data_IF_118183235358
#
_entry.id   IF_118183235358
#
_cell.length_a   1.000
_cell.length_b   1.000
_cell.length_c   1.000
_cell.angle_alpha   90.00
_cell.angle_beta   90.00
_cell.angle_gamma   90.00
#
_symmetry.space_group_name_H-M   'P 1'
#
loop_
_entity.id
_entity.type
_entity.pdbx_description
1 polymer ?
#
# COMPACT_ATOMS: atom_id res chain seq x y z
N UNK A 1 32.84 21.22 -18.72
CA UNK A 1 32.20 22.57 -18.02
C UNK A 1 30.67 21.26 -17.62
N UNK A 2 30.77 21.32 -16.20
CA UNK A 2 29.70 21.07 -15.44
C UNK A 2 29.03 22.08 -15.09
N UNK A 3 27.43 22.32 -14.92
CA UNK A 3 26.92 22.79 -13.70
C UNK A 3 26.50 22.37 -12.48
N UNK A 4 26.14 23.37 -11.97
CA UNK A 4 25.78 23.20 -10.68
C UNK A 4 24.46 22.54 -10.95
N UNK A 5 23.85 21.81 -9.31
CA UNK A 5 22.44 21.21 -9.64
C UNK A 5 21.60 22.58 -9.42
N UNK A 6 21.37 23.66 -9.34
CA UNK A 6 21.05 24.93 -9.54
C UNK A 6 21.19 25.50 -10.27
N UNK A 7 21.90 25.15 -11.78
CA UNK A 7 22.16 25.69 -13.11
C UNK A 7 22.82 27.17 -12.78
N UNK A 8 22.76 27.64 -11.47
CA UNK A 8 24.14 29.28 -11.20
C UNK A 8 25.53 29.07 -11.29
N UNK A 9 25.61 28.33 -11.18
CA UNK A 9 27.46 28.19 -11.44
C UNK A 9 27.98 26.84 -12.42
N UNK A 10 28.86 27.91 -13.28
CA UNK A 10 29.58 26.69 -14.37
C UNK A 10 30.78 26.48 -13.71
N UNK A 11 31.39 24.71 -13.19
CA UNK A 11 32.61 24.35 -12.59
C UNK A 11 33.38 24.25 -13.87
N UNK A 12 34.24 24.83 -14.02
CA UNK A 12 35.58 23.90 -14.78
C UNK A 12 36.19 22.53 -14.02
N UNK A 13 35.86 21.87 -14.24
CA UNK A 13 36.17 20.09 -13.85
C UNK A 13 37.79 19.79 -14.73
N UNK A 14 38.78 19.63 -13.46
CA UNK A 14 40.10 18.98 -14.06
C UNK A 14 39.37 17.39 -13.99
N UNK A 15 40.32 16.49 -14.87
CA UNK A 15 39.87 15.04 -15.05
C UNK A 15 39.49 13.93 -13.25
N UNK A 16 38.59 13.25 -13.48
CA UNK A 16 38.20 12.28 -12.52
C UNK A 16 39.55 11.52 -11.64
N UNK A 17 39.49 11.95 -10.68
CA UNK A 17 40.51 11.40 -9.63
C UNK A 17 40.27 10.10 -9.05
N UNK A 18 38.64 9.86 -8.93
CA UNK A 18 38.39 8.48 -7.95
C UNK A 18 37.01 8.32 -8.71
N UNK A 19 36.45 7.41 -9.06
CA UNK A 19 35.39 6.89 -9.85
C UNK A 19 34.45 6.20 -8.34
N UNK A 20 33.65 6.23 -9.13
CA UNK A 20 31.61 5.65 -7.89
C UNK A 20 32.35 4.40 -7.62
N UNK A 21 33.00 3.55 -8.17
CA UNK A 21 32.98 2.21 -8.03
C UNK A 21 33.94 2.00 -6.81
N UNK A 22 34.69 2.71 -6.99
CA UNK A 22 35.97 2.75 -5.81
C UNK A 22 35.43 3.22 -3.63
N UNK A 23 34.28 3.47 -4.46
CA UNK A 23 33.09 3.67 -2.67
C UNK A 23 33.04 2.39 -2.06
N UNK A 24 33.72 2.28 -0.99
CA UNK A 24 33.18 1.04 -0.44
C UNK A 24 31.84 1.29 0.45
N UNK A 25 31.44 2.37 1.31
CA UNK A 25 30.12 2.68 1.83
C UNK A 25 29.78 4.20 2.03
N UNK A 26 29.14 4.14 2.01
CA UNK A 26 28.10 5.63 2.32
C UNK A 26 27.49 5.37 3.54
N UNK A 27 27.66 6.63 4.04
CA UNK A 27 26.02 6.80 5.03
C UNK A 27 26.06 7.88 5.63
N UNK A 28 25.16 8.22 6.21
CA UNK A 28 24.10 9.60 5.92
C UNK A 28 24.14 10.09 7.61
N UNK A 29 24.26 11.03 7.87
CA UNK A 29 24.18 11.51 9.76
C UNK A 29 24.76 12.82 9.71
N UNK A 30 23.88 13.09 11.13
CA UNK A 30 24.07 14.86 11.77
C UNK A 30 26.05 14.65 11.63
N UNK A 31 26.02 16.24 11.40
CA UNK A 31 27.58 16.79 11.73
C UNK A 31 27.72 16.73 13.26
N UNK A 32 29.05 16.06 13.71
CA UNK A 32 29.21 16.17 14.85
C UNK A 32 29.77 17.34 15.46
N UNK A 33 29.63 18.26 14.36
CA UNK A 33 30.76 19.51 15.02
C UNK A 33 29.77 21.24 14.61
N UNK A 34 28.47 20.36 13.88
CA UNK A 34 27.98 21.73 13.48
C UNK A 34 26.44 21.41 13.59
N UNK A 35 25.63 22.32 12.99
CA UNK A 35 24.49 22.20 12.65
C UNK A 35 23.92 21.74 11.35
N UNK A 36 23.31 20.75 10.85
CA UNK A 36 23.39 20.31 9.76
C UNK A 36 23.42 18.79 9.20
N UNK A 37 22.89 18.19 8.27
CA UNK A 37 23.23 16.58 7.81
C UNK A 37 24.42 16.69 6.52
N UNK A 38 25.43 15.49 6.91
CA UNK A 38 26.37 15.24 6.27
C UNK A 38 26.12 13.70 5.80
N UNK A 39 26.83 13.46 4.18
CA UNK A 39 27.04 12.20 3.75
C UNK A 39 28.34 11.86 4.38
N UNK A 40 28.87 11.02 4.99
CA UNK A 40 30.29 9.86 5.00
C UNK A 40 30.10 9.15 4.44
N UNK A 41 31.68 9.18 3.53
CA UNK A 41 32.07 8.63 2.45
C UNK A 41 33.10 7.65 2.84
N UNK A 42 33.26 6.37 2.75
CA UNK A 42 34.61 5.16 3.01
C UNK A 42 34.95 4.68 1.42
N UNK A 43 36.04 5.22 1.52
CA UNK A 43 37.26 4.88 0.35
C UNK A 43 37.31 3.34 0.03
N UNK A 44 37.50 2.15 -0.78
CA UNK A 44 38.77 1.02 -0.78
C UNK A 44 39.63 1.55 -0.47
N UNK A 45 40.58 0.60 -0.05
CA UNK A 45 42.08 1.03 0.43
C UNK A 45 42.90 1.66 -0.87
N UNK A 46 43.30 1.20 -2.11
CA UNK A 46 43.69 1.93 -3.40
C UNK A 46 43.25 3.00 -3.53
N UNK A 47 41.80 3.92 -3.60
CA UNK A 47 41.88 5.02 -3.38
C UNK A 47 41.89 5.73 -2.29
N UNK A 48 41.36 5.10 -0.90
CA UNK A 48 41.59 5.83 -0.06
C UNK A 48 43.26 6.62 0.12
N UNK A 49 44.21 6.13 0.03
CA UNK A 49 45.69 6.21 -0.33
C UNK A 49 46.22 7.32 -1.64
N UNK A 50 45.06 7.14 -2.63
CA UNK A 50 45.03 7.93 -3.85
C UNK A 50 44.66 9.29 -3.09
N UNK A 51 43.41 9.32 -2.64
CA UNK A 51 42.78 10.38 -2.00
C UNK A 51 43.47 11.48 -0.75
N UNK A 52 44.27 10.37 -0.07
CA UNK A 52 45.35 11.13 0.86
C UNK A 52 46.57 11.75 0.49
N UNK A 53 47.21 11.17 -1.09
CA UNK A 53 47.83 11.87 -1.58
C UNK A 53 47.03 13.45 -2.34
N UNK A 54 46.06 13.08 -2.77
CA UNK A 54 45.56 14.36 -4.08
C UNK A 54 45.18 15.16 -2.22
N UNK A 55 44.47 14.99 -1.34
CA UNK A 55 44.26 16.30 -0.58
C UNK A 55 45.86 16.94 0.16
N UNK A 56 46.84 16.04 0.35
CA UNK A 56 48.04 16.44 1.05
C UNK A 56 48.33 17.56 -0.02
N UNK A 57 48.22 17.33 -1.61
CA UNK A 57 48.88 17.84 -2.59
C UNK A 57 48.09 19.55 -2.64
N UNK A 58 46.85 19.28 -2.49
CA UNK A 58 45.87 20.03 -2.88
C UNK A 58 45.34 21.09 -1.62
N UNK A 59 45.83 21.64 -0.85
CA UNK A 59 45.53 22.08 0.74
C UNK A 59 44.61 23.58 0.13
N UNK A 60 43.93 24.18 0.68
CA UNK A 60 43.06 25.07 -0.25
C UNK A 60 42.06 25.32 -1.43
N UNK A 61 42.10 23.88 -1.94
CA UNK A 61 41.46 23.77 -3.74
C UNK A 61 40.20 23.39 -3.23
N UNK A 62 39.22 23.54 -4.22
CA UNK A 62 37.89 23.21 -3.72
C UNK A 62 38.05 21.67 -4.92
N UNK A 63 37.22 20.92 -4.20
CA UNK A 63 37.43 19.44 -5.53
C UNK A 63 35.57 19.34 -5.35
N UNK A 64 35.51 18.90 -6.49
CA UNK A 64 33.71 18.68 -6.60
C UNK A 64 33.22 17.32 -6.86
N UNK A 65 32.28 17.00 -6.08
CA UNK A 65 31.59 15.67 -5.98
C UNK A 65 30.84 15.91 -7.31
N UNK A 66 30.50 15.04 -8.27
CA UNK A 66 29.75 14.82 -9.21
C UNK A 66 29.03 13.77 -9.23
N UNK A 67 27.63 13.61 -9.58
CA UNK A 67 26.64 12.42 -9.63
C UNK A 67 26.23 12.77 -11.34
N UNK A 68 26.18 11.98 -12.41
CA UNK A 68 25.76 12.62 -13.68
C UNK A 68 25.99 13.57 -14.25
N UNK A 69 27.26 13.75 -14.22
CA UNK A 69 27.86 15.33 -14.58
C UNK A 69 27.08 16.29 -14.03
N UNK A 70 26.04 16.76 -12.63
CA UNK A 70 26.34 17.58 -12.08
C UNK A 70 26.88 17.78 -10.59
N UNK A 71 27.36 19.01 -10.61
CA UNK A 71 27.98 19.12 -9.12
C UNK A 71 27.03 19.07 -7.66
N UNK A 72 27.25 18.25 -7.13
CA UNK A 72 25.89 18.14 -5.82
C UNK A 72 26.83 18.52 -4.97
N UNK A 73 28.34 19.02 -4.64
CA UNK A 73 28.65 19.51 -3.40
C UNK A 73 30.40 20.17 -3.93
N UNK A 74 30.85 20.93 -3.69
CA UNK A 74 32.47 21.36 -4.18
C UNK A 74 32.90 21.94 -2.70
N UNK A 75 32.80 21.31 -1.72
CA UNK A 75 33.77 21.44 -0.38
C UNK A 75 35.65 22.05 -0.81
N UNK A 76 35.58 22.50 0.12
CA UNK A 76 37.34 23.30 0.07
C UNK A 76 37.75 22.06 1.36
N UNK A 77 39.26 22.14 0.54
CA UNK A 77 40.28 20.50 1.51
C UNK A 77 40.71 21.94 2.39
N UNK A 78 40.38 21.75 3.45
CA UNK A 78 41.05 22.10 4.82
C UNK A 78 42.00 21.77 5.54
N UNK A 79 42.04 20.24 5.48
CA UNK A 79 43.05 19.45 6.06
C UNK A 79 43.53 18.29 5.06
N UNK A 80 45.06 17.62 5.51
CA UNK A 80 44.92 16.26 4.55
C UNK A 80 44.00 15.58 5.32
N UNK A 81 43.25 14.49 4.41
CA UNK A 81 42.33 13.42 4.69
C UNK A 81 43.10 12.42 4.93
N UNK A 82 43.98 11.63 5.55
CA UNK A 82 44.36 10.27 5.77
C UNK A 82 43.14 8.98 5.99
N UNK A 83 43.38 8.02 5.50
CA UNK A 83 42.20 6.79 5.89
C UNK A 83 40.77 7.02 4.87
N UNK A 84 40.68 7.65 4.18
CA UNK A 84 39.82 7.46 3.11
C UNK A 84 38.26 7.83 3.48
N UNK A 85 38.06 8.28 4.59
CA UNK A 85 36.98 9.13 5.28
C UNK A 85 36.74 10.70 4.82
N UNK A 86 35.68 10.61 3.77
CA UNK A 86 35.60 12.04 4.01
C UNK A 86 33.91 12.26 3.76
N UNK A 87 33.89 13.61 4.34
CA UNK A 87 32.63 13.88 4.77
C UNK A 87 32.43 15.17 3.93
N UNK A 88 30.83 14.86 3.15
CA UNK A 88 30.23 15.63 2.06
C UNK A 88 29.22 16.62 3.36
N UNK A 89 29.93 17.74 3.25
CA UNK A 89 28.67 19.03 3.72
C UNK A 89 28.98 19.74 2.51
N UNK A 90 27.36 20.61 2.94
CA UNK A 90 27.57 21.91 1.87
C UNK A 90 26.68 21.48 0.72
N UNK A 91 25.55 21.08 0.53
CA UNK A 91 24.71 20.80 -0.49
C UNK A 91 23.90 21.86 -0.12
N UNK A 92 23.97 22.42 -2.07
CA UNK A 92 23.01 23.55 -2.71
C UNK A 92 21.86 23.07 -3.55
N UNK A 93 20.40 22.76 -2.78
CA UNK A 93 20.75 23.41 -1.55
C UNK A 93 21.06 22.60 -0.17
N UNK A 94 20.62 22.86 1.34
CA UNK A 94 21.31 22.19 1.91
C UNK A 94 20.36 21.18 2.67
N UNK A 95 21.71 19.87 2.65
CA UNK A 95 21.04 18.58 2.91
C UNK A 95 20.23 18.47 4.14
N UNK A 96 18.77 18.25 3.77
CA UNK A 96 17.84 17.49 4.81
C UNK A 96 17.95 16.04 5.29
N UNK A 97 17.77 15.13 6.13
CA UNK A 97 17.25 14.04 6.81
C UNK A 97 17.26 13.40 5.14
N UNK A 98 16.14 13.94 4.68
CA UNK A 98 15.60 12.97 3.54
C UNK A 98 16.48 12.78 2.48
N UNK A 99 16.92 14.39 2.06
CA UNK A 99 18.01 14.37 0.89
C UNK A 99 19.47 13.72 1.21
N UNK A 100 19.80 13.82 2.40
CA UNK A 100 21.22 13.13 2.79
C UNK A 100 20.98 11.94 2.71
N UNK A 101 19.52 10.83 2.78
CA UNK A 101 19.78 9.57 3.13
C UNK A 101 19.52 9.15 1.20
N UNK A 102 18.96 9.95 0.82
CA UNK A 102 18.95 9.34 -0.73
C UNK A 102 19.65 9.74 -1.16
N UNK A 103 20.73 10.52 -1.08
CA UNK A 103 22.63 10.80 -1.67
C UNK A 103 22.89 9.78 -1.26
N UNK A 104 23.49 9.38 0.33
CA UNK A 104 24.10 8.49 0.51
C UNK A 104 23.43 6.89 0.20
N UNK A 105 21.77 6.69 -0.35
CA UNK A 105 21.78 5.55 -1.09
C UNK A 105 22.46 5.64 -2.16
N UNK A 106 22.28 6.37 -3.01
CA UNK A 106 22.16 6.52 -4.71
C UNK A 106 24.14 6.56 -5.09
N UNK A 107 25.06 7.10 -3.55
CA UNK A 107 26.35 6.75 -3.32
C UNK A 107 26.70 5.11 -3.28
N UNK A 108 25.93 4.57 -2.38
CA UNK A 108 26.13 3.37 -1.81
C UNK A 108 25.75 2.36 -3.41
N UNK A 109 24.72 2.59 -3.55
CA UNK A 109 24.38 1.69 -4.52
C UNK A 109 24.69 2.34 -6.11
N UNK A 110 25.15 3.31 -6.18
CA UNK A 110 25.75 3.56 -7.67
C UNK A 110 26.94 2.77 -8.66
N UNK A 111 27.56 2.20 -7.60
CA UNK A 111 28.35 1.15 -7.91
C UNK A 111 28.32 -0.32 -7.76
N UNK A 112 26.91 -0.66 -7.72
CA UNK A 112 26.13 -1.98 -7.64
C UNK A 112 25.42 -2.10 -9.14
N UNK A 113 26.29 -3.26 -10.27
CA UNK A 113 25.91 -3.18 -11.26
C UNK A 113 24.74 -4.11 -10.86
N UNK A 114 23.65 -3.99 -10.30
CA UNK A 114 22.34 -4.35 -10.54
C UNK A 114 21.74 -4.59 -11.83
N UNK A 115 22.18 -5.45 -12.75
CA UNK A 115 20.80 -5.53 -13.72
C UNK A 115 19.84 -5.52 -13.11
N UNK A 116 18.84 -4.84 -12.01
CA UNK A 116 17.39 -4.61 -12.42
C UNK A 116 16.93 -4.81 -13.71
N UNK A 117 16.87 -6.04 -14.05
CA UNK A 117 16.07 -6.32 -15.19
C UNK A 117 14.61 -5.83 -13.63
N UNK A 118 14.27 -4.74 -13.98
CA UNK A 118 12.99 -4.44 -13.27
C UNK A 118 11.91 -5.14 -13.56
N UNK A 119 11.57 -6.38 -12.41
CA UNK A 119 10.54 -6.88 -12.72
C UNK A 119 9.65 -6.50 -12.87
N UNK A 120 8.91 -6.29 -13.93
CA UNK A 120 7.73 -5.21 -14.51
C UNK A 120 6.97 -4.87 -13.34
N UNK A 121 7.78 -3.34 -13.02
CA UNK A 121 6.75 -2.50 -12.25
C UNK A 121 5.55 -2.43 -13.36
N UNK A 122 4.75 -3.52 -12.61
CA UNK A 122 3.01 -3.53 -13.33
C UNK A 122 2.68 -1.62 -12.21
N UNK A 123 3.17 -1.08 -12.75
CA UNK A 123 2.52 0.56 -12.51
C UNK A 123 1.25 0.41 -13.63
N UNK A 124 0.19 -0.41 -13.20
CA UNK A 124 -1.12 -0.37 -13.61
C UNK A 124 -1.66 0.77 -12.70
N UNK A 125 -1.55 1.99 -13.82
CA UNK A 125 -1.44 3.25 -13.33
C UNK A 125 -3.07 3.59 -13.07
N UNK A 126 -2.63 4.40 -11.78
CA UNK A 126 -4.14 4.51 -11.41
C UNK A 126 -5.07 5.21 -11.93
N UNK A 127 -4.96 5.73 -13.24
CA UNK A 127 -5.62 6.12 -13.88
C UNK A 127 -6.79 4.84 -14.22
N UNK A 128 -6.41 3.59 -15.01
CA UNK A 128 -7.18 2.80 -15.28
C UNK A 128 -7.88 1.93 -14.37
N UNK A 129 -7.03 1.65 -12.79
CA UNK A 129 -7.97 1.55 -11.57
C UNK A 129 -9.15 2.58 -11.67
N UNK A 130 -9.02 3.69 -11.44
CA UNK A 130 -9.87 4.36 -11.30
C UNK A 130 -11.07 4.38 -11.92
N UNK A 131 -10.79 4.47 -13.58
CA UNK A 131 -11.98 3.72 -14.45
C UNK A 131 -12.86 3.19 -14.92
N UNK A 132 -11.51 2.46 -14.37
CA UNK A 132 -13.08 0.65 -13.71
C UNK A 132 -13.27 0.19 -12.62
N UNK A 133 -13.17 1.13 -11.54
CA UNK A 133 -13.75 1.35 -10.12
C UNK A 133 -15.00 1.83 -10.49
N UNK A 134 -15.11 3.25 -11.01
CA UNK A 134 -16.33 4.23 -11.60
C UNK A 134 -17.35 3.14 -12.49
N UNK A 135 -16.81 2.90 -13.49
CA UNK A 135 -17.90 1.62 -14.10
C UNK A 135 -18.01 1.59 -13.74
N UNK A 136 -17.38 -0.01 -12.58
CA UNK A 136 -18.12 -0.99 -11.69
C UNK A 136 -19.07 -0.61 -10.46
N UNK A 137 -18.88 1.07 -10.39
CA UNK A 137 -19.65 1.39 -9.26
C UNK A 137 -21.24 1.80 -9.99
N UNK A 138 -20.77 2.16 -11.53
CA UNK A 138 -22.13 2.67 -12.01
C UNK A 138 -23.43 1.51 -12.07
N UNK A 139 -22.34 0.49 -13.06
CA UNK A 139 -22.87 -0.92 -13.62
C UNK A 139 -24.10 -1.69 -12.43
N UNK A 140 -23.35 -1.46 -10.69
CA UNK A 140 -23.32 -2.00 -9.96
C UNK A 140 -24.68 -1.03 -9.31
N UNK A 141 -24.73 0.13 -9.21
CA UNK A 141 -25.60 0.42 -9.58
C UNK A 141 -27.14 0.47 -9.74
N UNK A 142 -26.74 0.78 -11.44
CA UNK A 142 -27.81 0.35 -12.11
C UNK A 142 -28.43 -1.54 -12.24
N UNK A 143 -27.71 -1.89 -11.99
CA UNK A 143 -28.27 -3.39 -11.43
C UNK A 143 -28.98 -3.79 -10.08
N UNK A 144 -28.45 -3.04 -8.82
CA UNK A 144 -29.38 -3.00 -7.92
C UNK A 144 -30.58 -2.55 -8.14
N UNK A 145 -30.43 -1.07 -8.68
CA UNK A 145 -31.45 -0.20 -9.10
C UNK A 145 -32.99 -1.33 -9.74
N UNK A 146 -32.54 -2.15 -11.03
CA UNK A 146 -33.15 -2.70 -11.61
C UNK A 146 -33.71 -3.97 -10.76
N UNK A 147 -33.62 -4.44 -9.52
CA UNK A 147 -33.51 -5.57 -9.13
C UNK A 147 -34.64 -5.07 -7.81
N UNK A 148 -34.75 -3.70 -7.75
CA UNK A 148 -35.14 -3.35 -6.16
C UNK A 148 -36.72 -2.90 -6.91
N UNK A 149 -36.15 -2.03 -8.44
CA UNK A 149 -37.65 -1.80 -9.13
C UNK A 149 -38.78 -3.19 -9.43
N UNK A 150 -37.63 -4.07 -9.95
CA UNK A 150 -38.77 -5.36 -10.20
C UNK A 150 -39.32 -5.93 -9.30
N UNK A 151 -38.80 -6.01 -7.96
CA UNK A 151 -38.87 -6.46 -6.74
C UNK A 151 -40.43 -5.20 -6.31
N UNK A 152 -40.49 -4.37 -5.92
CA UNK A 152 -41.48 -3.20 -6.04
C UNK A 152 -42.80 -3.54 -6.80
N UNK A 153 -42.11 -3.39 -8.15
CA UNK A 153 -43.39 -3.38 -8.83
C UNK A 153 -44.27 -4.69 -8.74
N UNK A 154 -43.47 -6.06 -8.32
CA UNK A 154 -44.12 -7.68 -7.85
C UNK A 154 -44.70 -7.52 -6.82
N UNK A 155 -44.29 -7.36 -5.58
CA UNK A 155 -44.53 -7.18 -3.83
C UNK A 155 -45.20 -6.19 -3.47
N UNK A 156 -45.17 -4.77 -4.14
CA UNK A 156 -45.46 -3.40 -3.75
C UNK A 156 -45.18 -2.96 -2.44
N UNK A 157 -45.63 -3.96 -1.15
CA UNK A 157 -45.53 -3.37 0.14
C UNK A 157 -43.80 -4.38 0.80
N UNK A 158 -43.94 -5.48 0.45
CA UNK A 158 -42.91 -6.50 0.92
C UNK A 158 -41.81 -5.85 0.17
N UNK A 159 -41.52 -5.26 -1.08
CA UNK A 159 -40.14 -4.60 -1.95
C UNK A 159 -40.46 -3.47 -1.14
N UNK A 160 -40.92 -2.61 -0.50
CA UNK A 160 -39.86 -1.88 0.51
C UNK A 160 -39.37 -2.27 1.65
N UNK A 161 -39.73 -3.55 2.45
CA UNK A 161 -39.04 -4.05 3.52
C UNK A 161 -37.85 -4.66 3.11
N UNK A 162 -37.58 -5.37 1.87
CA UNK A 162 -36.47 -5.85 1.39
C UNK A 162 -35.33 -4.72 0.89
N UNK A 163 -36.03 -3.79 0.35
CA UNK A 163 -35.18 -2.68 0.35
C UNK A 163 -34.53 -2.47 1.05
N UNK A 164 -35.01 -1.90 2.05
CA UNK A 164 -34.93 -1.43 3.93
C UNK A 164 -34.14 -2.78 4.27
N UNK A 165 -34.24 -3.35 4.37
CA UNK A 165 -33.17 -4.92 4.63
C UNK A 165 -31.54 -4.47 3.72
N UNK A 166 -31.87 -4.32 2.76
CA UNK A 166 -30.88 -4.05 1.81
C UNK A 166 -29.95 -3.21 1.92
N UNK A 167 -30.51 -1.88 2.31
CA UNK A 167 -29.88 -0.47 2.56
C UNK A 167 -28.91 -0.72 3.86
N UNK A 168 -29.70 -1.26 5.01
CA UNK A 168 -29.26 -1.08 6.02
C UNK A 168 -28.11 -2.37 6.13
N UNK A 169 -28.34 -3.51 5.53
CA UNK A 169 -27.44 -4.07 5.69
C UNK A 169 -25.75 -3.61 4.71
N UNK A 170 -25.78 -2.75 3.59
CA UNK A 170 -25.32 -1.81 2.95
C UNK A 170 -24.51 -1.08 4.02
N UNK A 171 -25.48 -0.37 4.15
CA UNK A 171 -24.68 0.83 5.79
C UNK A 171 -23.82 -0.04 6.52
N UNK A 172 -24.17 -0.93 7.16
CA UNK A 172 -23.72 -2.01 7.93
C UNK A 172 -21.79 -2.19 7.53
N UNK A 173 -21.79 -3.02 6.20
CA UNK A 173 -20.45 -3.28 5.89
C UNK A 173 -19.81 -2.27 5.50
N UNK A 174 -20.56 -1.20 5.24
CA UNK A 174 -19.97 0.31 4.78
C UNK A 174 -19.54 0.82 5.93
N UNK A 175 -20.03 1.18 7.09
CA UNK A 175 -19.66 1.13 8.52
C UNK A 175 -18.15 0.67 9.18
N UNK A 176 -18.64 -0.65 8.68
CA UNK A 176 -17.30 -1.55 9.00
C UNK A 176 -16.13 -1.06 7.95
N UNK A 177 -15.82 -1.22 6.81
CA UNK A 177 -14.68 -0.79 6.32
C UNK A 177 -14.34 0.74 6.24
N UNK A 178 -15.35 1.82 6.87
CA UNK A 178 -14.83 3.22 7.08
C UNK A 178 -13.90 3.04 8.86
N UNK A 179 -14.92 2.15 9.47
CA UNK A 179 -13.74 1.89 10.74
C UNK A 179 -12.59 1.23 10.64
N UNK A 180 -12.57 0.20 9.72
CA UNK A 180 -11.20 -0.34 9.59
C UNK A 180 -10.67 0.97 8.70
N UNK A 181 -10.35 1.49 8.00
CA UNK A 181 -9.91 2.33 7.48
C UNK A 181 -9.17 3.84 8.56
N UNK A 182 -9.56 3.54 9.04
CA UNK A 182 -9.16 4.93 10.52
C UNK A 182 -8.75 3.83 11.45
N UNK A 183 -8.53 2.74 11.20
CA UNK A 183 -8.23 2.35 12.77
C UNK A 183 -6.66 1.83 12.18
N UNK A 184 -6.87 0.78 10.92
CA UNK A 184 -5.80 -0.23 10.41
C UNK A 184 -4.93 0.34 9.06
N UNK A 185 -5.31 1.94 8.80
CA UNK A 185 -4.87 1.93 7.65
C UNK A 185 -5.49 1.28 6.41
N UNK A 186 -6.83 0.54 6.55
CA UNK A 186 -6.80 -0.60 5.51
C UNK A 186 -7.25 0.00 4.00
N UNK A 187 -6.15 -0.71 3.11
CA UNK A 187 -6.24 -0.38 1.70
C UNK A 187 -7.25 -0.91 0.86
N UNK A 188 -8.22 -0.38 0.64
CA UNK A 188 -9.28 -1.59 -0.66
C UNK A 188 -8.62 -1.84 -2.02
N UNK A 189 -7.94 -3.32 -1.78
CA UNK A 189 -7.47 -3.72 -2.98
C UNK A 189 -8.52 -4.43 -4.09
N UNK A 190 -8.38 -4.43 -5.31
CA UNK A 190 -9.06 -4.96 -6.09
C UNK A 190 -10.07 -6.41 -5.60
N UNK A 191 -8.78 -7.68 -4.89
CA UNK A 191 -9.40 -8.38 -4.29
C UNK A 191 -10.83 -8.30 -3.49
N UNK A 192 -10.50 -7.30 -2.30
CA UNK A 192 -11.24 -6.85 -1.60
C UNK A 192 -12.74 -6.11 -2.25
N UNK A 193 -12.57 -5.61 -3.36
CA UNK A 193 -13.74 -5.07 -4.45
C UNK A 193 -14.17 -6.19 -4.41
N UNK A 194 -13.79 -7.43 -5.16
CA UNK A 194 -14.41 -8.65 -5.80
C UNK A 194 -14.84 -9.22 -4.39
N UNK A 195 -14.38 -9.66 -3.17
CA UNK A 195 -15.32 -9.65 -2.18
C UNK A 195 -16.40 -9.41 -1.57
N UNK A 196 -16.25 -8.11 -1.47
CA UNK A 196 -16.85 -7.03 -1.26
C UNK A 196 -18.85 -7.15 -2.57
N UNK A 197 -18.20 -7.21 -3.80
CA UNK A 197 -19.18 -8.01 -4.90
C UNK A 197 -20.26 -8.95 -4.86
N UNK A 198 -19.39 -9.75 -4.32
CA UNK A 198 -19.92 -11.22 -3.96
C UNK A 198 -20.79 -11.80 -2.29
N UNK A 199 -20.18 -11.11 -1.48
CA UNK A 199 -20.93 -10.61 -0.48
C UNK A 199 -22.21 -9.79 -0.18
N UNK A 200 -22.44 -8.96 -1.31
CA UNK A 200 -23.64 -8.04 -1.59
C UNK A 200 -24.29 -8.57 -2.38
N UNK A 201 -24.19 -9.62 -3.10
CA UNK A 201 -24.77 -10.16 -4.33
C UNK A 201 -25.40 -11.72 -3.46
N UNK A 202 -24.92 -12.36 -2.90
CA UNK A 202 -25.14 -13.19 -2.27
C UNK A 202 -26.17 -13.00 -0.81
N UNK A 203 -25.73 -11.58 -0.19
CA UNK A 203 -26.69 -11.10 0.93
C UNK A 203 -27.84 -10.71 0.30
N UNK A 204 -28.50 -10.35 -0.78
CA UNK A 204 -29.48 -9.52 -1.27
C UNK A 204 -30.19 -10.64 -1.94
N UNK A 205 -29.31 -11.74 -2.43
CA UNK A 205 -30.40 -12.97 -3.04
C UNK A 205 -31.23 -13.66 -1.84
N UNK A 206 -30.51 -14.04 -0.95
CA UNK A 206 -31.20 -14.75 0.73
C UNK A 206 -31.67 -13.90 1.31
N UNK A 207 -31.68 -12.62 0.88
CA UNK A 207 -33.10 -11.53 1.81
C UNK A 207 -34.48 -11.84 0.69
N UNK A 208 -34.03 -11.68 -0.21
CA UNK A 208 -35.14 -11.88 -1.27
C UNK A 208 -36.11 -13.28 -1.09
N UNK A 209 -35.20 -14.33 -0.92
CA UNK A 209 -35.57 -15.50 -0.95
C UNK A 209 -36.36 -15.84 0.70
N UNK A 210 -35.75 -15.26 1.77
CA UNK A 210 -36.52 -15.22 2.80
C UNK A 210 -37.82 -14.75 3.54
N UNK A 211 -37.69 -13.41 2.56
CA UNK A 211 -38.90 -12.51 2.48
C UNK A 211 -40.08 -13.29 2.18
N UNK A 212 -39.70 -14.03 0.82
CA UNK A 212 -40.44 -14.83 -0.47
C UNK A 212 -41.30 -15.60 0.20
N UNK A 213 -40.67 -16.68 1.55
CA UNK A 213 -40.70 -17.65 2.11
C UNK A 213 -41.89 -17.32 3.46
N UNK A 214 -41.70 -16.01 4.07
CA UNK A 214 -42.07 -14.55 5.18
C UNK A 214 -43.84 -14.61 4.36
N UNK A 215 -43.78 -14.73 2.97
CA UNK A 215 -45.15 -14.11 2.24
C UNK A 215 -45.69 -15.35 2.13
N UNK A 216 -45.45 -16.48 1.51
CA UNK A 216 -45.86 -17.85 1.10
C UNK A 216 -46.82 -17.89 2.66
N UNK A 217 -45.95 -18.21 3.36
CA UNK A 217 -46.72 -18.37 4.84
C UNK A 217 -47.88 -17.61 5.69
N UNK A 218 -47.67 -16.37 5.34
CA UNK A 218 -48.88 -15.68 5.65
C UNK A 218 -49.77 -15.59 4.51
N UNK A 219 -50.05 -16.16 3.10
CA UNK A 219 -50.99 -15.98 2.17
C UNK A 219 -51.73 -17.67 2.59
N UNK A 220 -50.97 -18.96 3.29
CA UNK A 220 -51.26 -19.72 3.58
C UNK A 220 -52.69 -19.31 4.80
N UNK A 221 -52.88 -18.34 5.15
CA UNK A 221 -53.41 -17.67 6.53
C UNK A 221 -53.85 -17.77 7.84
N UNK A 222 -51.72 -17.59 7.88
CA UNK A 222 -51.24 -17.96 9.46
C UNK A 222 -51.16 -16.35 10.04
N UNK A 223 -51.35 -15.82 11.22
CA UNK A 223 -50.90 -15.02 11.91
C UNK A 223 -49.23 -14.40 11.67
N UNK A 224 -49.30 -12.98 11.47
CA UNK A 224 -47.17 -12.62 11.61
C UNK A 224 -46.66 -13.19 12.52
N UNK A 225 -47.46 -13.10 13.59
CA UNK A 225 -46.95 -13.46 14.93
C UNK A 225 -46.22 -14.85 15.32
N UNK A 226 -46.83 -15.70 14.31
CA UNK A 226 -46.66 -17.40 14.11
C UNK A 226 -45.60 -17.94 13.29
N UNK A 227 -45.20 -17.05 12.13
CA UNK A 227 -44.64 -17.16 10.95
C UNK A 227 -42.80 -16.98 10.89
N UNK A 228 -42.89 -16.19 11.92
CA UNK A 228 -41.15 -15.87 12.48
C UNK A 228 -40.23 -17.09 12.67
N UNK A 229 -40.86 -17.77 13.90
CA UNK A 229 -40.28 -18.49 14.67
C UNK A 229 -39.70 -19.74 13.59
N UNK A 230 -40.58 -20.05 12.37
CA UNK A 230 -40.81 -21.42 11.67
C UNK A 230 -39.77 -21.00 10.44
N UNK A 231 -39.89 -19.77 9.80
CA UNK A 231 -38.68 -19.59 9.49
C UNK A 231 -36.91 -19.34 9.82
N UNK A 232 -37.19 -19.07 10.50
CA UNK A 232 -36.00 -19.76 11.45
C UNK A 232 -35.07 -20.76 11.67
N UNK A 233 -36.59 -21.36 12.29
CA UNK A 233 -35.82 -23.10 12.34
C UNK A 233 -36.10 -24.13 11.40
N UNK A 234 -36.00 -23.60 10.26
CA UNK A 234 -35.94 -24.45 9.00
C UNK A 234 -35.05 -24.89 8.76
N UNK A 235 -34.16 -24.25 8.35
CA UNK A 235 -32.58 -24.12 7.97
C UNK A 235 -31.62 -24.91 8.31
N UNK A 236 -31.85 -25.21 10.09
CA UNK A 236 -30.55 -25.73 11.28
C UNK A 236 -31.04 -27.16 11.01
N UNK A 237 -32.84 -27.24 11.14
CA UNK A 237 -33.02 -29.43 11.18
C UNK A 237 -32.16 -29.57 9.63
N UNK A 238 -32.53 -28.76 8.75
CA UNK A 238 -31.51 -29.91 7.32
C UNK A 238 -30.48 -29.77 6.77
N UNK A 239 -29.03 -29.07 7.95
CA UNK A 239 -28.31 -28.96 7.29
C UNK A 239 -27.45 -30.30 8.19
N UNK A 240 -27.95 -30.47 9.03
CA UNK A 240 -27.76 -31.73 10.67
C UNK A 240 -27.87 -33.03 9.74
N UNK A 241 -29.10 -33.17 8.66
CA UNK A 241 -28.76 -34.64 8.13
C UNK A 241 -28.14 -34.90 6.92
N UNK A 242 -27.60 -33.93 6.13
CA UNK A 242 -27.01 -34.17 4.88
C UNK A 242 -25.32 -34.48 4.54
N UNK A 243 -24.96 -34.33 6.32
CA UNK A 243 -23.36 -34.77 6.07
C UNK A 243 -23.41 -36.12 6.94
N UNK A 244 -23.74 -37.25 7.07
CA UNK A 244 -23.13 -38.58 6.86
C UNK A 244 -22.27 -39.15 5.73
N UNK A 245 -21.32 -38.02 5.72
CA UNK A 245 -20.15 -38.78 4.78
C UNK A 245 -19.27 -39.73 5.62
N UNK A 246 -18.58 -40.08 5.48
CA UNK A 246 -17.69 -41.22 6.64
C UNK A 246 -16.10 -40.82 7.00
N UNK A 247 -15.75 -40.04 6.10
CA UNK A 247 -14.67 -39.73 6.19
C UNK A 247 -13.95 -38.71 7.00
N UNK A 248 -14.25 -37.85 7.93
CA UNK A 248 -13.87 -36.98 9.00
C UNK A 248 -13.80 -37.17 10.36
N UNK A 249 -13.04 -37.24 11.18
CA UNK A 249 -13.46 -36.85 12.53
C UNK A 249 -13.32 -35.59 13.36
N UNK A 250 -14.69 -35.35 13.25
CA UNK A 250 -14.20 -33.53 14.09
C UNK A 250 -15.63 -33.52 15.35
N UNK A 251 -15.06 -33.39 16.65
CA UNK A 251 -15.67 -33.22 17.69
C UNK A 251 -16.72 -31.99 17.41
N UNK A 252 -18.47 -32.52 17.55
CA UNK A 252 -19.15 -30.93 18.44
C UNK A 252 -20.67 -32.36 18.35
N UNK A 253 -20.35 -32.92 19.44
CA UNK A 253 -22.12 -32.97 19.56
C UNK A 253 -21.72 -33.48 21.01
N UNK A 254 -21.45 -32.94 22.32
CA UNK A 254 -21.68 -33.11 23.53
C UNK A 254 -22.16 -31.95 23.98
N UNK A 255 -23.19 -31.81 24.97
CA UNK A 255 -23.75 -30.05 26.18
C UNK A 255 -24.76 -29.19 25.19
N UNK A 256 -26.30 -29.75 25.02
CA UNK A 256 -27.11 -29.32 25.30
C UNK A 256 -28.39 -30.00 25.33
N UNK A 257 -27.83 -31.07 26.40
CA UNK A 257 -28.81 -31.56 27.63
C UNK A 257 -29.20 -30.97 28.88
N UNK A 258 -29.34 -30.33 29.08
CA UNK A 258 -29.92 -29.71 30.89
C UNK A 258 -31.39 -30.13 31.04
N UNK A 259 -31.63 -30.77 31.77
CA UNK A 259 -32.89 -30.99 32.93
C UNK A 259 -32.93 -29.87 33.58
N UNK A 260 -33.90 -29.19 33.55
CA UNK A 260 -35.08 -28.86 34.52
C UNK A 260 -36.16 -27.85 34.21
#
# INVERSE_FOLDING_TARGET
MTCSTDHKTAYLLEPSIISGDQIQDATFGMDQRGVGYVVDLQFKSGAADEWARYTAAHLGKQTAFTLDSQVVSAPQILEPIPGGRTQISGGDPPFTAATARQLANVLKYGSLPLSFESSEAQTVSATLGLTSLRAGLIAGGIGLALVLVYSLLYYRVLGLLTALSLVASGAMVFAILVLLGRYINYTLDLAGIAGLIIGIGTTADSFVVFFERIKDEIREGRSFRSAVPRGWAGPARRSCRATRSPSWPLPCCTSWRSDR
#
